data_IF_476796707357
#
_entry.id   IF_476796707357
#
_cell.length_a   1.000
_cell.length_b   1.000
_cell.length_c   1.000
_cell.angle_alpha   90.00
_cell.angle_beta   90.00
_cell.angle_gamma   90.00
#
_symmetry.space_group_name_H-M   'P 1'
#
loop_
_entity.id
_entity.type
_entity.pdbx_description
1 polymer ?
#
# COMPACT_ATOMS: atom_id res chain seq x y z
N UNK A 1 -9.04 -11.20 5.54
CA UNK A 1 -9.31 -11.73 3.62
C UNK A 1 -9.37 -12.97 3.65
N UNK A 2 -8.77 -14.11 3.74
CA UNK A 2 -9.09 -15.71 3.44
C UNK A 2 -10.30 -16.36 4.26
N UNK A 3 -10.45 -15.68 5.53
CA UNK A 3 -11.84 -16.40 5.81
C UNK A 3 -13.09 -15.31 4.80
N UNK A 4 -12.91 -13.83 4.40
CA UNK A 4 -14.26 -13.67 3.48
C UNK A 4 -14.09 -14.60 2.80
N UNK A 5 -12.87 -14.82 2.04
CA UNK A 5 -12.94 -15.46 0.49
C UNK A 5 -13.52 -16.82 0.84
N UNK A 6 -13.09 -17.61 1.56
CA UNK A 6 -13.73 -19.07 2.15
C UNK A 6 -14.93 -18.74 2.11
N UNK A 7 -15.53 -17.79 2.85
CA UNK A 7 -17.18 -17.68 2.94
C UNK A 7 -18.09 -17.68 1.78
N UNK A 8 -17.28 -16.50 1.25
CA UNK A 8 -17.83 -16.00 -0.01
C UNK A 8 -17.27 -16.32 -1.66
N UNK A 9 -17.75 -17.96 -1.59
CA UNK A 9 -17.29 -18.69 -2.68
C UNK A 9 -17.50 -18.30 -4.11
N UNK A 10 -18.34 -17.24 -4.20
CA UNK A 10 -18.73 -16.67 -5.66
C UNK A 10 -18.03 -15.69 -6.19
N UNK A 11 -16.80 -15.34 -4.98
CA UNK A 11 -15.91 -14.03 -5.68
C UNK A 11 -15.40 -14.08 -7.34
N UNK A 12 -15.53 -15.31 -7.49
CA UNK A 12 -15.18 -15.63 -9.09
C UNK A 12 -15.90 -15.09 -10.10
N UNK A 13 -17.00 -14.98 -9.64
CA UNK A 13 -18.23 -14.38 -10.68
C UNK A 13 -18.20 -12.96 -11.19
N UNK A 14 -17.04 -12.18 -9.75
CA UNK A 14 -16.63 -10.48 -10.09
C UNK A 14 -15.71 -10.28 -11.52
N UNK A 15 -15.59 -9.37 -11.43
CA UNK A 15 -14.51 -8.64 -12.96
C UNK A 15 -13.41 -8.45 -11.69
N UNK A 16 -13.18 -8.25 -10.51
CA UNK A 16 -12.10 -7.90 -10.00
C UNK A 16 -12.44 -8.48 -8.39
N UNK A 17 -11.43 -7.88 -7.77
CA UNK A 17 -12.20 -8.10 -5.85
C UNK A 17 -10.67 -6.97 -5.48
N UNK A 18 -11.35 -6.27 -4.77
CA UNK A 18 -10.66 -4.96 -3.78
C UNK A 18 -10.68 -5.78 -2.53
N UNK A 19 -9.39 -5.86 -1.87
CA UNK A 19 -9.15 -6.50 -0.83
C UNK A 19 -8.48 -5.14 0.03
N UNK A 20 -9.18 -4.80 0.79
CA UNK A 20 -8.95 -3.84 2.04
C UNK A 20 -8.78 -4.62 3.71
N UNK A 21 -8.02 -3.58 4.39
CA UNK A 21 -7.55 -4.00 5.63
C UNK A 21 -8.16 -2.71 6.17
N UNK A 22 -7.78 -2.74 7.55
CA UNK A 22 -8.08 -1.81 8.92
C UNK A 22 -6.90 -1.73 9.49
N UNK A 23 -5.97 -1.85 8.67
CA UNK A 23 -4.34 -0.99 8.76
C UNK A 23 -4.66 0.96 8.99
N UNK A 24 -5.81 0.89 8.14
CA UNK A 24 -5.73 2.20 7.57
C UNK A 24 -6.81 3.41 8.19
N UNK A 25 -7.33 4.33 7.88
CA UNK A 25 -8.42 5.21 8.63
C UNK A 25 -8.99 5.87 6.85
N UNK A 26 -9.93 5.85 6.37
CA UNK A 26 -10.15 6.70 5.31
C UNK A 26 -11.34 5.39 4.52
N UNK A 27 -11.82 5.72 2.75
CA UNK A 27 -11.26 6.77 2.67
C UNK A 27 -11.88 8.37 2.94
N UNK A 28 -10.76 9.00 3.61
CA UNK A 28 -10.78 10.68 3.40
C UNK A 28 -11.50 11.34 2.02
N UNK A 29 -11.67 11.01 0.86
CA UNK A 29 -12.27 11.60 -0.37
C UNK A 29 -13.14 10.61 -1.03
N UNK A 30 -14.23 10.93 -1.74
CA UNK A 30 -14.71 9.73 -3.08
C UNK A 30 -13.54 8.57 -3.42
N UNK A 31 -14.13 7.58 -3.03
CA UNK A 31 -13.60 5.95 -3.93
C UNK A 31 -13.96 5.74 -4.80
N UNK A 32 -14.79 6.72 -5.81
CA UNK A 32 -15.32 6.06 -6.83
C UNK A 32 -14.17 6.55 -8.33
N UNK A 33 -13.26 7.70 -7.66
CA UNK A 33 -12.52 8.01 -8.89
C UNK A 33 -11.77 7.10 -8.99
N UNK A 34 -10.74 6.45 -7.47
CA UNK A 34 -9.82 5.48 -7.19
C UNK A 34 -10.20 4.52 -8.10
N UNK A 35 -11.74 3.70 -7.68
CA UNK A 35 -12.10 2.31 -8.62
C UNK A 35 -11.95 2.47 -10.26
N UNK A 36 -12.12 3.72 -10.58
CA UNK A 36 -12.19 4.02 -11.70
C UNK A 36 -10.77 4.06 -12.19
N UNK A 37 -9.68 4.81 -11.61
CA UNK A 37 -8.63 4.63 -11.77
C UNK A 37 -7.63 3.28 -11.93
N UNK A 38 -8.59 2.35 -10.96
CA UNK A 38 -7.94 1.06 -10.98
C UNK A 38 -8.41 0.40 -11.83
N UNK A 39 -9.67 0.54 -12.48
CA UNK A 39 -10.28 -0.49 -13.48
C UNK A 39 -9.29 -0.34 -14.71
N UNK A 40 -9.37 0.98 -15.50
CA UNK A 40 -8.36 1.28 -16.39
C UNK A 40 -6.91 1.04 -16.19
N UNK A 41 -6.41 0.57 -14.79
CA UNK A 41 -4.76 0.65 -15.00
C UNK A 41 -4.08 -0.60 -15.74
N UNK A 42 -3.02 -0.33 -16.35
CA UNK A 42 -2.66 -1.36 -17.17
C UNK A 42 -1.60 -2.23 -16.31
N UNK A 43 -2.31 -2.63 -15.53
CA UNK A 43 -1.76 -3.98 -14.85
C UNK A 43 -2.80 -4.70 -14.17
N UNK A 44 -2.53 -6.25 -13.44
CA UNK A 44 -3.59 -7.26 -13.40
C UNK A 44 -3.58 -7.23 -12.25
N UNK A 45 -3.12 -6.79 -10.99
CA UNK A 45 -2.81 -6.03 -9.55
C UNK A 45 -2.76 -4.71 -9.44
N UNK A 46 -3.36 -4.12 -8.54
CA UNK A 46 -2.67 -2.73 -8.51
C UNK A 46 -3.38 -2.43 -7.03
N UNK A 47 -1.53 -2.52 -6.39
CA UNK A 47 -2.10 -1.65 -4.73
C UNK A 47 -2.06 -0.15 -4.69
N UNK A 48 -2.60 0.24 -3.79
CA UNK A 48 -2.32 1.70 -3.47
C UNK A 48 -0.70 2.57 -3.73
N UNK A 49 0.02 1.77 -3.15
CA UNK A 49 1.67 2.37 -2.72
C UNK A 49 2.46 0.88 -2.49
N UNK A 50 3.69 0.75 -2.89
CA UNK A 50 4.49 -0.20 -3.10
C UNK A 50 5.70 0.32 -1.78
N UNK A 51 6.44 -0.80 -1.26
CA UNK A 51 7.22 -0.45 -0.26
C UNK A 51 8.84 -1.05 -0.93
N UNK A 52 9.86 -0.74 -0.45
CA UNK A 52 11.01 -1.24 -0.85
C UNK A 52 12.06 -1.81 0.46
N UNK A 53 10.79 -1.71 1.72
CA UNK A 53 11.81 -2.06 2.79
C UNK A 53 11.70 -3.73 2.61
N UNK A 54 12.76 -4.17 3.39
CA UNK A 54 13.27 -5.48 2.89
C UNK A 54 13.65 -6.14 1.24
N UNK A 55 12.58 -5.85 0.64
CA UNK A 55 12.54 -6.29 -0.70
C UNK A 55 11.09 -5.33 -1.32
N UNK A 56 11.35 -5.29 -2.75
CA UNK A 56 9.97 -4.30 -3.28
C UNK A 56 8.99 -5.43 -3.73
N UNK A 57 7.64 -4.96 -3.06
CA UNK A 57 6.40 -5.29 -2.60
C UNK A 57 5.62 -4.43 -2.54
N UNK A 58 3.66 -4.81 -2.43
CA UNK A 58 2.85 -3.69 -3.00
C UNK A 58 2.54 -3.47 -1.01
N UNK A 59 1.95 -2.59 -0.72
CA UNK A 59 1.15 -2.57 0.87
C UNK A 59 -0.15 -3.14 1.10
N UNK A 60 -0.32 -4.04 1.79
CA UNK A 60 -1.44 -4.99 1.80
C UNK A 60 -2.75 -4.13 2.23
N UNK A 61 -2.68 -3.05 2.73
CA UNK A 61 -4.03 -2.44 2.82
C UNK A 61 -5.44 -2.02 1.85
N UNK A 62 -4.42 -1.74 0.84
CA UNK A 62 -5.46 -2.01 -0.43
C UNK A 62 -4.83 -2.39 -1.46
N UNK A 63 -5.44 -3.65 -2.00
CA UNK A 63 -5.05 -3.90 -3.17
C UNK A 63 -6.10 -4.29 -4.01
N UNK A 64 -6.21 -3.73 -5.26
CA UNK A 64 -7.24 -4.27 -6.66
C UNK A 64 -6.92 -5.64 -7.53
N UNK A 65 -7.51 -6.45 -7.08
CA UNK A 65 -6.56 -7.47 -8.37
C UNK A 65 -8.05 -7.84 -9.13
N UNK A 66 -7.63 -7.57 -11.06
CA UNK A 66 -8.41 -7.81 -11.62
C UNK A 66 -8.81 -9.73 -12.09
N UNK A 67 -9.64 -9.75 -12.53
CA UNK A 67 -10.61 -11.40 -12.80
C UNK A 67 -9.34 -11.96 -12.93
N UNK A 68 -8.42 -11.83 -13.84
CA UNK A 68 -7.53 -13.09 -14.84
C UNK A 68 -6.70 -13.39 -12.83
N UNK A 69 -5.99 -12.09 -12.48
CA UNK A 69 -5.37 -12.58 -11.36
C UNK A 69 -6.23 -13.26 -10.53
N UNK A 70 -7.38 -13.07 -10.08
CA UNK A 70 -8.18 -13.74 -9.18
C UNK A 70 -8.73 -15.14 -9.29
N UNK A 71 -9.07 -15.45 -10.83
CA UNK A 71 -8.92 -16.79 -11.36
C UNK A 71 -7.78 -17.65 -11.13
N UNK A 72 -6.38 -17.14 -10.81
CA UNK A 72 -5.27 -17.67 -11.24
C UNK A 72 -5.15 -18.92 -9.93
N UNK A 73 -4.11 -19.69 -9.88
CA UNK A 73 -3.85 -20.71 -9.55
C UNK A 73 -3.09 -20.02 -8.37
N UNK A 74 -1.96 -19.19 -8.64
CA UNK A 74 -1.61 -18.08 -7.67
C UNK A 74 -1.96 -17.42 -6.38
N UNK A 75 -3.02 -17.33 -7.15
CA UNK A 75 -4.26 -16.45 -5.96
C UNK A 75 -4.59 -17.39 -4.84
N UNK A 76 -5.02 -18.45 -5.76
CA UNK A 76 -5.84 -19.65 -4.64
C UNK A 76 -4.85 -20.27 -3.64
N UNK A 77 -3.46 -20.20 -4.52
CA UNK A 77 -2.50 -21.08 -3.57
C UNK A 77 -2.19 -20.36 -2.27
N UNK A 78 -2.03 -18.72 -2.89
CA UNK A 78 -1.62 -18.33 -1.72
C UNK A 78 -2.49 -17.88 -0.39
N UNK A 79 -3.99 -17.91 -1.00
CA UNK A 79 -4.64 -17.49 0.13
C UNK A 79 -4.90 -18.23 0.92
N UNK A 80 -4.84 -19.63 0.43
CA UNK A 80 -4.76 -21.14 0.96
C UNK A 80 -3.77 -21.01 2.21
N UNK A 81 -2.42 -20.88 1.71
CA UNK A 81 -1.24 -21.14 2.62
C UNK A 81 -1.59 -19.40 3.61
N UNK A 82 -2.31 -18.67 3.85
CA UNK A 82 -2.40 -17.61 4.42
C UNK A 82 -2.68 -18.21 6.35
N UNK A 83 -1.74 -17.95 7.01
CA UNK A 83 -2.23 -18.47 8.10
C UNK A 83 -2.16 -17.33 9.41
N UNK A 84 -2.35 -17.25 10.93
CA UNK A 84 -2.48 -16.04 11.52
C UNK A 84 -0.67 -15.91 12.07
N UNK A 85 0.12 -15.11 11.61
CA UNK A 85 1.10 -14.67 12.59
C UNK A 85 1.16 -13.75 13.50
N UNK A 86 2.42 -14.19 14.12
CA UNK A 86 2.16 -13.26 15.73
C UNK A 86 2.87 -12.42 15.53
N UNK A 87 3.48 -11.59 14.48
CA UNK A 87 4.15 -10.37 14.07
C UNK A 87 4.13 -9.55 13.11
N UNK A 88 4.23 -8.50 12.86
CA UNK A 88 4.38 -7.36 12.16
C UNK A 88 5.45 -7.27 11.24
N UNK A 89 6.71 -7.91 11.05
CA UNK A 89 7.68 -8.27 10.07
C UNK A 89 7.11 -9.40 10.02
N UNK A 90 7.20 -10.78 9.54
CA UNK A 90 6.67 -11.50 9.48
C UNK A 90 5.04 -11.56 8.68
N UNK A 91 4.47 -11.07 9.34
CA UNK A 91 3.13 -10.18 8.09
C UNK A 91 3.58 -9.76 6.28
N UNK A 92 4.49 -8.72 6.68
CA UNK A 92 5.18 -7.91 5.48
C UNK A 92 6.18 -9.03 4.76
N UNK A 93 6.99 -10.06 5.58
CA UNK A 93 7.50 -10.82 5.00
C UNK A 93 7.03 -11.61 4.06
N UNK A 94 5.92 -12.36 4.77
CA UNK A 94 5.07 -13.85 3.99
C UNK A 94 4.32 -13.14 3.29
N UNK A 95 3.30 -12.18 3.92
CA UNK A 95 1.72 -11.78 2.89
C UNK A 95 1.91 -10.43 2.58
N UNK A 96 2.96 -9.72 2.50
CA UNK A 96 3.80 -7.96 1.56
C UNK A 96 4.10 -8.77 0.46
N UNK A 97 5.35 -9.13 0.85
CA UNK A 97 6.45 -9.87 -0.07
C UNK A 97 6.34 -10.73 -0.60
N UNK A 98 5.58 -12.04 -0.05
CA UNK A 98 5.33 -13.18 -0.81
C UNK A 98 4.39 -12.87 -1.19
N UNK A 99 3.18 -12.33 -1.09
CA UNK A 99 2.13 -12.24 -2.13
C UNK A 99 2.92 -11.61 -3.46
N UNK A 100 3.29 -9.96 -3.23
CA UNK A 100 3.74 -9.41 -4.42
C UNK A 100 5.04 -10.59 -5.45
N UNK A 101 5.58 -11.12 -4.40
CA UNK A 101 6.73 -11.84 -5.41
C UNK A 101 6.05 -12.97 -6.35
N UNK A 102 5.08 -13.54 -5.79
CA UNK A 102 4.40 -14.93 -5.80
C UNK A 102 3.86 -14.71 -7.66
N UNK A 103 2.80 -13.53 -7.38
CA UNK A 103 2.35 -12.54 -8.43
C UNK A 103 2.72 -12.11 -9.43
N UNK A 104 4.08 -11.62 -9.38
CA UNK A 104 5.25 -11.10 -10.65
C UNK A 104 5.59 -11.98 -11.34
N UNK A 105 5.32 -12.84 -10.65
CA UNK A 105 5.98 -14.54 -11.79
C UNK A 105 5.05 -14.59 -13.22
N UNK A 106 3.69 -14.10 -13.06
CA UNK A 106 2.53 -14.48 -14.08
C UNK A 106 1.63 -13.31 -14.33
N UNK A 107 1.80 -12.06 -13.65
CA UNK A 107 0.91 -10.83 -13.52
C UNK A 107 1.41 -9.59 -13.51
N UNK A 108 1.37 -8.82 -13.92
CA UNK A 108 1.11 -7.20 -13.87
C UNK A 108 1.14 -6.70 -12.52
N UNK A 109 2.04 -6.67 -11.55
CA UNK A 109 1.62 -5.53 -10.70
C UNK A 109 2.69 -4.73 -10.44
N UNK A 110 1.48 -3.33 -10.21
CA UNK A 110 2.27 -2.02 -9.66
C UNK A 110 1.22 -1.55 -8.80
N UNK A 111 1.57 -0.52 -8.38
CA UNK A 111 1.84 0.72 -7.10
C UNK A 111 0.60 1.42 -8.11
N UNK A 112 -0.34 2.20 -7.56
CA UNK A 112 -1.13 3.33 -8.27
C UNK A 112 -0.83 4.59 -7.98
N UNK A 113 0.11 4.43 -6.61
CA UNK A 113 1.55 5.68 -6.31
C UNK A 113 2.60 5.22 -5.88
N UNK A 114 3.41 4.84 -6.99
CA UNK A 114 5.09 3.91 -6.96
C UNK A 114 5.30 5.27 -6.41
N UNK A 115 6.86 4.36 -4.82
CA UNK A 115 7.41 5.32 -4.14
C UNK A 115 8.35 5.95 -4.92
N UNK A 116 9.03 4.89 -5.79
CA UNK A 116 10.39 5.78 -6.52
C UNK A 116 9.44 7.30 -7.41
N UNK A 117 8.82 6.79 -8.53
CA UNK A 117 7.42 8.43 -8.94
C UNK A 117 7.30 9.36 -7.43
N UNK A 118 7.26 8.85 -6.08
CA UNK A 118 6.62 9.90 -5.44
C UNK A 118 7.98 10.91 -4.81
N UNK A 119 8.92 10.08 -4.61
CA UNK A 119 10.50 10.16 -4.17
C UNK A 119 11.07 11.27 -5.11
N UNK A 120 10.83 11.10 -6.63
CA UNK A 120 11.62 11.74 -7.35
C UNK A 120 10.92 13.15 -7.65
N UNK A 121 9.82 13.22 -7.29
CA UNK A 121 8.59 14.42 -7.23
C UNK A 121 9.05 15.26 -5.82
N UNK A 122 9.51 14.73 -5.09
CA UNK A 122 9.71 15.26 -3.64
C UNK A 122 11.29 15.84 -4.06
N UNK A 123 11.99 14.77 -4.31
CA UNK A 123 13.82 15.67 -4.79
C UNK A 123 13.50 17.08 -5.49
N UNK A 124 12.30 16.73 -6.41
CA UNK A 124 12.48 18.12 -7.29
C UNK A 124 12.01 19.11 -6.47
N UNK A 125 10.77 19.28 -5.79
CA UNK A 125 10.06 20.18 -5.07
C UNK A 125 11.22 20.81 -3.91
N UNK A 126 11.89 20.03 -3.05
CA UNK A 126 13.13 20.25 -2.19
C UNK A 126 14.30 21.15 -3.00
N UNK A 127 14.49 20.95 -4.10
CA UNK A 127 15.07 21.26 -5.18
C UNK A 127 14.68 22.82 -5.12
N UNK A 128 13.44 22.82 -5.47
CA UNK A 128 12.68 24.54 -5.67
C UNK A 128 12.86 24.96 -4.39
N UNK A 129 13.47 24.41 -3.16
CA UNK A 129 12.66 25.17 -1.73
C UNK A 129 11.72 25.15 -1.20
N UNK A 130 10.68 23.91 -1.77
CA UNK A 130 9.09 24.28 -1.13
C UNK A 130 9.08 23.75 0.17
N UNK A 131 9.78 23.05 0.84
CA UNK A 131 9.89 22.07 2.35
C UNK A 131 11.19 23.03 3.38
N UNK A 132 10.49 22.64 4.23
CA UNK A 132 10.73 22.88 5.51
C UNK A 132 12.36 21.66 5.80
N UNK A 133 13.19 22.28 6.51
CA UNK A 133 14.50 21.16 6.67
C UNK A 133 14.13 20.03 7.39
N UNK A 134 12.97 19.74 8.11
CA UNK A 134 13.00 18.66 9.08
C UNK A 134 12.06 17.90 7.99
N UNK A 135 10.98 17.95 6.85
CA UNK A 135 10.42 17.62 6.09
C UNK A 135 11.68 16.67 4.83
N UNK A 136 12.54 17.87 4.55
CA UNK A 136 13.83 17.04 3.77
C UNK A 136 14.59 15.86 4.45
N UNK A 137 14.35 15.72 5.16
CA UNK A 137 15.19 14.39 6.64
C UNK A 137 14.57 13.50 6.14
N UNK A 138 13.43 13.41 6.36
CA UNK A 138 12.45 12.36 5.89
C UNK A 138 12.34 12.15 3.99
N UNK A 139 12.86 13.31 3.03
CA UNK A 139 12.85 12.42 1.96
C UNK A 139 14.15 12.07 1.77
N UNK A 140 14.90 12.55 2.42
CA UNK A 140 16.20 12.22 2.55
C UNK A 140 16.77 10.78 2.26
N UNK A 141 16.06 10.54 3.50
CA UNK A 141 16.25 8.68 3.85
C UNK A 141 16.56 7.81 2.48
N UNK A 142 17.06 6.90 2.45
CA UNK A 142 17.08 5.61 1.59
C UNK A 142 15.77 5.12 1.03
N UNK A 143 15.33 4.47 -0.39
CA UNK A 143 13.96 3.67 -0.32
C UNK A 143 13.47 2.69 0.27
N UNK A 144 14.71 1.90 0.80
CA UNK A 144 14.42 0.94 1.69
C UNK A 144 14.16 0.98 3.13
N UNK A 145 14.37 2.40 3.60
CA UNK A 145 14.16 2.55 5.03
C UNK A 145 12.78 3.24 4.90
N UNK A 146 11.84 3.54 4.04
CA UNK A 146 11.09 4.51 3.95
C UNK A 146 9.45 3.71 4.16
N UNK A 147 8.79 3.53 4.98
CA UNK A 147 7.28 3.13 4.89
C UNK A 147 6.37 4.20 4.61
N UNK A 148 6.11 4.26 2.84
CA UNK A 148 5.33 5.28 2.30
C UNK A 148 4.55 5.85 2.79
N UNK A 149 2.90 5.12 3.50
CA UNK A 149 2.31 5.82 4.15
C UNK A 149 2.35 5.99 5.41
N UNK A 150 3.53 5.84 5.99
CA UNK A 150 3.34 6.48 7.36
C UNK A 150 4.70 7.43 7.34
N UNK A 151 5.58 7.47 6.20
CA UNK A 151 6.60 8.90 6.70
C UNK A 151 6.18 9.82 5.48
N UNK A 152 5.26 9.40 4.37
CA UNK A 152 4.76 10.65 3.11
C UNK A 152 3.97 10.71 2.98
N UNK A 153 2.90 10.91 4.52
CA UNK A 153 1.83 10.85 4.47
C UNK A 153 1.13 12.23 4.30
N UNK A 154 1.76 13.54 4.38
CA UNK A 154 1.42 14.82 4.07
C UNK A 154 1.68 14.90 2.94
N UNK A 155 2.65 14.62 2.34
CA UNK A 155 3.00 14.82 0.96
C UNK A 155 1.32 14.01 -0.28
N UNK A 156 1.27 13.00 0.69
CA UNK A 156 0.19 11.74 -0.34
C UNK A 156 -1.20 12.47 0.07
N UNK A 157 -1.36 13.09 1.05
CA UNK A 157 -2.68 14.00 1.12
C UNK A 157 -2.26 15.34 0.94
N UNK A 158 -1.86 16.01 0.26
CA UNK A 158 -1.91 17.43 0.06
C UNK A 158 -1.50 16.89 -1.77
N UNK A 159 -0.79 16.52 -2.15
CA UNK A 159 -0.52 16.59 -3.41
C UNK A 159 -1.22 15.85 -4.17
N UNK A 160 -1.78 14.38 -3.51
CA UNK A 160 -2.44 13.39 -4.67
C UNK A 160 -3.72 13.20 -4.11
N UNK A 161 -4.16 13.68 -3.28
CA UNK A 161 -5.37 13.64 -2.20
C UNK A 161 -5.58 12.28 -1.82
N UNK A 162 -4.51 11.57 -1.53
CA UNK A 162 -4.74 10.29 -0.85
C UNK A 162 -5.56 10.00 0.12
N UNK A 163 -6.23 8.77 -0.14
CA UNK A 163 -7.60 8.31 0.69
C UNK A 163 -7.93 8.29 2.00
N UNK A 164 -6.35 7.66 2.36
CA UNK A 164 -6.00 6.97 3.39
C UNK A 164 -4.78 7.09 4.50
N UNK A 165 -5.20 7.26 5.55
CA UNK A 165 -4.23 8.17 6.79
C UNK A 165 -3.93 6.32 7.67
N UNK A 166 -2.32 6.10 7.49
CA UNK A 166 -1.75 5.15 8.50
C UNK A 166 -2.39 4.93 10.06
N UNK A 167 -2.91 4.42 10.62
CA UNK A 167 -3.62 4.38 12.39
C UNK A 167 -2.72 4.69 13.27
N UNK A 168 -1.39 4.46 12.53
CA UNK A 168 -0.10 4.52 14.01
C UNK A 168 0.27 6.53 13.72
N UNK A 169 -0.32 6.87 12.58
CA UNK A 169 -0.02 8.11 12.73
C UNK A 169 -0.32 8.90 14.04
N UNK A 170 -1.79 8.64 14.41
CA UNK A 170 -2.84 8.96 15.36
C UNK A 170 -2.31 8.54 16.99
N UNK A 171 -1.78 7.62 16.98
CA UNK A 171 -0.69 7.11 18.35
C UNK A 171 0.67 7.64 18.19
N UNK A 172 1.27 8.67 17.64
CA UNK A 172 2.71 9.44 17.44
C UNK A 172 2.07 11.03 18.03
N UNK A 173 1.07 11.53 17.69
CA UNK A 173 0.60 12.87 18.11
C UNK A 173 0.27 13.31 19.67
N UNK A 174 0.32 11.59 20.46
CA UNK A 174 0.14 11.63 21.68
C UNK A 174 1.44 11.61 22.93
N UNK A 175 2.70 11.15 21.63
CA UNK A 175 4.13 11.10 22.20
C UNK A 175 4.80 12.32 22.21
N UNK A 176 4.58 13.01 21.43
CA UNK A 176 5.68 14.70 20.88
C UNK A 176 4.91 15.65 22.42
N UNK A 177 4.26 15.29 23.13
CA UNK A 177 3.96 16.74 24.14
C UNK A 177 4.88 15.96 25.33
N UNK A 178 5.59 14.51 25.68
CA UNK A 178 5.94 13.97 26.84
C UNK A 178 7.72 14.60 26.58
N UNK A 179 8.49 15.02 25.28
CA UNK A 179 9.60 14.95 24.97
C UNK A 179 9.80 16.41 25.23
N UNK A 180 9.15 17.12 25.66
CA UNK A 180 8.74 18.84 25.90
C UNK A 180 8.89 19.19 27.27
N UNK A 181 9.25 18.40 28.04
CA UNK A 181 9.13 18.90 29.65
C UNK A 181 10.96 18.86 29.96
#
# INVERSE_FOLDING_TARGET
WKTGLERYQHFNAHTALLLANDSVFGPVFSIKDIIKRLEIYDADIVGMTDSFMMHPHLQSFFIYCKKNAVLSEEFRRFFHGVTVLGNKEAIIREYEIGFSRLMTQKFRVAALYPLETIMAKIRRHAAEGKYHEAESRSYLKHIQAIDPVRHLWRFYVTEYKFLFINKNLIKLGNTDNDEMR
#
